data_IF_936551849536
#
_entry.id   IF_936551849536
#
_cell.length_a   1.000
_cell.length_b   1.000
_cell.length_c   1.000
_cell.angle_alpha   90.00
_cell.angle_beta   90.00
_cell.angle_gamma   90.00
#
_symmetry.space_group_name_H-M   'P 1'
#
loop_
_entity.id
_entity.type
_entity.pdbx_description
1 polymer ?
#
# COMPACT_ATOMS: atom_id res chain seq x y z
N UNK A 1 77.51 -9.06 -42.96
CA UNK A 1 76.04 -8.84 -43.59
C UNK A 1 75.20 -9.46 -42.18
N UNK A 2 74.73 -8.53 -41.33
CA UNK A 2 73.69 -7.85 -40.18
C UNK A 2 72.54 -7.94 -40.86
N UNK A 3 71.36 -8.84 -41.23
CA UNK A 3 69.84 -8.70 -41.12
C UNK A 3 69.57 -8.30 -39.76
N UNK A 4 68.73 -7.05 -39.84
CA UNK A 4 67.81 -6.22 -39.10
C UNK A 4 66.39 -6.83 -38.86
N UNK A 5 65.92 -7.74 -38.01
CA UNK A 5 64.83 -8.19 -37.59
C UNK A 5 63.73 -7.02 -36.50
N UNK A 6 63.16 -6.40 -37.80
CA UNK A 6 61.91 -5.67 -36.84
C UNK A 6 60.97 -6.22 -35.79
N UNK A 7 60.99 -6.40 -35.14
CA UNK A 7 59.69 -6.67 -34.08
C UNK A 7 58.76 -5.56 -34.08
N UNK A 8 57.46 -6.12 -34.42
CA UNK A 8 56.27 -5.40 -34.70
C UNK A 8 55.34 -5.66 -33.58
N UNK A 9 55.29 -5.00 -32.28
CA UNK A 9 54.59 -5.12 -31.02
C UNK A 9 53.22 -4.80 -31.53
N UNK A 10 52.37 -5.48 -31.20
CA UNK A 10 50.84 -5.44 -31.38
C UNK A 10 50.28 -5.34 -30.17
N UNK A 11 50.26 -3.96 -30.04
CA UNK A 11 49.39 -3.48 -28.49
C UNK A 11 48.06 -3.78 -28.50
N UNK A 12 47.31 -5.12 -28.03
CA UNK A 12 45.90 -5.42 -27.70
C UNK A 12 45.35 -4.42 -26.98
N UNK A 13 44.33 -3.80 -27.10
CA UNK A 13 43.91 -2.33 -25.84
C UNK A 13 42.73 -3.76 -25.67
N UNK A 14 42.45 -4.24 -24.61
CA UNK A 14 41.30 -4.80 -23.89
C UNK A 14 40.48 -3.81 -23.54
N UNK A 15 39.46 -3.46 -24.48
CA UNK A 15 38.01 -2.71 -23.85
C UNK A 15 37.37 -3.39 -22.89
N UNK A 16 37.55 -2.64 -21.59
CA UNK A 16 36.59 -3.21 -20.68
C UNK A 16 35.30 -2.72 -20.68
N UNK A 17 34.14 -3.05 -21.22
CA UNK A 17 32.78 -2.64 -20.80
C UNK A 17 32.38 -3.17 -19.70
N UNK A 18 32.34 -1.84 -18.53
CA UNK A 18 31.53 -2.02 -17.43
C UNK A 18 30.07 -1.79 -17.88
N UNK A 19 29.25 -3.12 -17.71
CA UNK A 19 28.32 -3.40 -18.11
C UNK A 19 27.65 -2.72 -16.10
N UNK A 20 27.17 -1.08 -16.37
CA UNK A 20 26.29 -1.08 -14.79
C UNK A 20 24.39 -1.97 -15.04
N UNK A 21 24.95 -2.61 -14.10
CA UNK A 21 23.45 -3.44 -14.30
C UNK A 21 22.59 -2.35 -13.69
N UNK A 22 21.60 -1.87 -15.17
CA UNK A 22 20.65 -1.18 -14.66
C UNK A 22 19.46 -2.02 -13.63
N UNK A 23 19.75 -0.85 -12.60
CA UNK A 23 18.60 -1.33 -11.50
C UNK A 23 16.98 -0.91 -12.31
N UNK A 24 16.44 -2.21 -12.17
CA UNK A 24 15.13 -2.36 -12.65
C UNK A 24 14.45 -1.31 -11.24
N UNK A 25 13.94 -0.46 -11.76
CA UNK A 25 13.24 0.63 -10.70
C UNK A 25 11.38 -0.76 -10.64
N UNK A 26 11.90 -1.41 -9.10
CA UNK A 26 10.62 -2.48 -9.46
C UNK A 26 9.38 -0.79 -9.52
N UNK A 27 8.43 -1.28 -10.38
CA UNK A 27 7.26 -0.83 -10.87
C UNK A 27 6.66 -0.32 -9.26
N UNK A 28 5.88 0.82 -9.33
CA UNK A 28 5.31 1.03 -8.15
C UNK A 28 3.59 0.19 -7.53
N UNK A 29 4.02 0.25 -6.79
CA UNK A 29 2.36 -0.59 -6.03
C UNK A 29 1.41 0.44 -6.16
N UNK A 30 0.56 0.39 -6.95
CA UNK A 30 -0.57 1.55 -6.45
C UNK A 30 -1.99 1.01 -5.81
N UNK A 31 -3.11 1.95 -5.18
CA UNK A 31 -4.20 1.67 -4.69
C UNK A 31 -5.06 2.14 -6.12
N UNK A 32 -6.33 0.91 -6.54
CA UNK A 32 -7.04 1.74 -7.16
C UNK A 32 -8.32 1.56 -6.23
N UNK A 33 -9.04 2.77 -6.75
CA UNK A 33 -10.53 2.91 -6.06
C UNK A 33 -11.34 2.46 -7.35
N UNK A 34 -12.30 1.85 -7.51
CA UNK A 34 -13.15 1.45 -8.27
C UNK A 34 -14.79 1.50 -7.92
N UNK A 35 -15.86 1.47 -8.81
CA UNK A 35 -17.00 1.54 -8.28
C UNK A 35 -17.70 0.23 -7.62
N UNK A 36 -18.03 0.08 -6.68
CA UNK A 36 -18.66 -1.17 -5.85
C UNK A 36 -19.83 -2.20 -6.50
N UNK A 37 -20.60 -1.51 -7.20
CA UNK A 37 -21.45 -1.55 -8.49
C UNK A 37 -21.69 -0.76 -10.15
N UNK A 38 -22.10 -1.43 -10.38
CA UNK A 38 -22.23 -0.65 -11.88
C UNK A 38 -21.05 -1.17 -13.11
N UNK A 39 -20.67 -0.47 -13.53
CA UNK A 39 -19.83 -0.84 -14.60
C UNK A 39 -18.23 -1.14 -13.73
N UNK A 40 -17.82 -1.44 -12.65
CA UNK A 40 -17.04 -1.25 -11.50
C UNK A 40 -15.95 0.15 -12.31
N UNK A 41 -16.16 1.23 -12.53
CA UNK A 41 -15.16 2.10 -13.34
C UNK A 41 -14.56 2.55 -12.36
N UNK A 42 -12.99 2.49 -12.89
CA UNK A 42 -12.33 3.58 -11.76
C UNK A 42 -12.35 4.66 -11.41
N UNK A 43 -12.35 5.13 -10.10
CA UNK A 43 -12.56 6.34 -9.75
C UNK A 43 -11.30 7.31 -9.80
N UNK A 44 -10.35 6.51 -8.93
CA UNK A 44 -8.88 7.02 -8.90
C UNK A 44 -8.23 6.20 -8.65
N UNK A 45 -6.77 6.36 -8.93
CA UNK A 45 -5.58 5.54 -8.65
C UNK A 45 -4.55 6.34 -7.74
N UNK A 46 -4.03 5.61 -6.99
CA UNK A 46 -2.61 6.90 -5.99
C UNK A 46 -1.41 5.63 -5.95
N UNK A 47 -0.54 6.81 -6.25
CA UNK A 47 0.96 5.50 -6.07
C UNK A 47 0.85 5.09 -4.63
N UNK A 48 1.05 4.02 -4.09
CA UNK A 48 1.86 3.72 -2.58
C UNK A 48 3.32 4.26 -2.79
N UNK A 49 3.74 4.47 -1.64
CA UNK A 49 5.39 4.47 -1.18
C UNK A 49 6.23 3.69 -1.07
N UNK A 50 7.39 3.71 -0.60
CA UNK A 50 8.47 2.44 -0.60
C UNK A 50 8.03 1.43 0.76
N UNK A 51 7.36 1.80 1.44
CA UNK A 51 6.87 0.88 2.47
C UNK A 51 5.44 0.46 2.23
N UNK A 52 4.84 0.72 0.92
CA UNK A 52 3.31 0.07 0.47
C UNK A 52 2.23 -0.01 1.71
N UNK A 53 2.26 0.72 2.00
CA UNK A 53 1.23 0.73 3.48
C UNK A 53 0.58 2.10 3.36
N UNK A 54 -0.97 1.84 3.47
CA UNK A 54 -1.54 2.87 3.90
C UNK A 54 -2.56 2.82 5.07
N UNK A 55 -3.23 4.01 5.28
CA UNK A 55 -4.41 3.69 6.58
C UNK A 55 -5.78 4.34 5.94
N UNK A 56 -6.72 3.58 6.28
CA UNK A 56 -8.09 3.79 6.40
C UNK A 56 -8.70 4.56 7.79
N UNK A 57 -9.01 5.71 7.98
CA UNK A 57 -9.47 6.43 9.20
C UNK A 57 -11.51 6.50 9.07
N UNK A 58 -11.77 6.34 9.82
CA UNK A 58 -13.44 6.87 10.39
C UNK A 58 -13.94 7.13 11.43
N UNK A 59 -14.95 7.56 11.85
CA UNK A 59 -15.38 7.89 13.08
C UNK A 59 -16.59 6.23 13.10
N UNK A 60 -16.17 5.45 13.89
CA UNK A 60 -16.89 4.79 14.22
C UNK A 60 -18.77 4.86 14.79
N UNK A 61 -20.00 4.06 14.20
CA UNK A 61 -20.90 4.65 13.68
C UNK A 61 -21.72 4.25 15.35
N UNK A 62 -21.04 3.65 16.01
CA UNK A 62 -22.11 3.08 17.74
C UNK A 62 -21.42 3.78 18.68
N UNK A 63 -19.98 3.78 18.31
CA UNK A 63 -18.97 4.38 19.58
C UNK A 63 -18.46 5.64 19.82
N UNK A 64 -18.90 6.04 18.37
CA UNK A 64 -18.88 7.63 18.08
C UNK A 64 -17.38 8.07 18.40
N UNK A 65 -16.52 7.04 18.18
CA UNK A 65 -14.52 7.25 18.36
C UNK A 65 -14.36 6.82 17.40
N UNK A 66 -12.79 7.59 17.00
CA UNK A 66 -12.17 6.66 16.02
C UNK A 66 -11.22 5.88 16.11
N UNK A 67 -11.61 5.19 14.61
CA UNK A 67 -10.85 4.03 14.33
C UNK A 67 -10.03 4.18 13.25
N UNK A 68 -8.66 3.89 12.92
CA UNK A 68 -7.58 3.54 12.05
C UNK A 68 -7.36 1.87 11.94
N UNK A 69 -7.69 2.02 10.80
CA UNK A 69 -7.07 0.52 9.86
C UNK A 69 -5.52 0.64 9.35
N UNK A 70 -4.46 0.09 9.60
CA UNK A 70 -3.37 0.04 9.11
C UNK A 70 -3.28 -1.16 8.20
N UNK A 71 -2.57 -0.59 6.93
CA UNK A 71 -2.32 -1.66 5.83
C UNK A 71 -0.93 -1.81 5.15
N UNK A 72 -1.14 -2.87 4.24
CA UNK A 72 0.30 -2.73 3.43
C UNK A 72 -0.05 -3.53 2.60
N UNK A 73 0.71 -3.46 1.19
CA UNK A 73 0.39 -4.68 0.05
C UNK A 73 1.65 -5.26 0.00
N UNK A 74 1.45 -6.76 -0.21
CA UNK A 74 2.58 -7.70 0.42
C UNK A 74 2.09 -8.85 -1.09
N UNK A 75 2.79 -9.18 -2.17
CA UNK A 75 2.57 -10.07 -3.22
C UNK A 75 1.12 -9.58 -4.06
N UNK A 76 1.43 -8.44 -3.84
CA UNK A 76 -0.54 -7.81 -5.02
C UNK A 76 -1.58 -8.29 -4.43
N UNK A 77 -1.31 -8.49 -2.74
CA UNK A 77 -2.69 -8.62 -1.84
C UNK A 77 -2.25 -7.26 -0.49
N UNK A 78 -3.93 -7.18 -0.19
CA UNK A 78 -3.39 -6.53 0.95
C UNK A 78 -3.53 -6.99 2.56
N UNK A 79 -2.76 -6.76 3.23
CA UNK A 79 -2.45 -7.63 4.53
C UNK A 79 -2.59 -6.15 5.36
N UNK A 80 -3.90 -6.68 6.51
CA UNK A 80 -4.33 -5.52 7.69
C UNK A 80 -3.20 -5.73 9.07
N UNK A 81 -2.75 -4.41 8.64
CA UNK A 81 -1.03 -4.96 10.37
C UNK A 81 -1.67 -4.33 11.77
N UNK A 82 -2.89 -3.69 11.40
CA UNK A 82 -3.28 -2.71 12.83
C UNK A 82 -4.38 -2.51 13.07
N UNK A 83 -5.31 -2.39 14.39
CA UNK A 83 -6.27 -1.68 14.37
C UNK A 83 -6.23 -0.68 15.71
N UNK A 84 -6.57 0.26 15.52
CA UNK A 84 -6.10 0.99 16.41
C UNK A 84 -7.82 2.05 16.96
N UNK A 85 -8.27 1.98 17.73
CA UNK A 85 -9.69 2.43 18.55
C UNK A 85 -9.29 2.52 19.60
N UNK A 86 -10.48 3.33 20.34
CA UNK A 86 -10.72 3.95 21.73
C UNK A 86 -12.09 3.68 22.79
N UNK A 87 -12.66 2.24 21.99
CA UNK A 87 -13.68 1.95 22.44
C UNK A 87 -14.40 1.03 22.27
N UNK A 88 -14.76 -0.28 22.68
CA UNK A 88 -15.76 -1.05 22.21
C UNK A 88 -16.83 -0.76 21.33
N UNK A 89 -16.80 -1.58 20.72
CA UNK A 89 -18.48 -1.19 19.78
C UNK A 89 -18.61 -2.88 18.70
N UNK A 90 -19.85 -2.69 18.21
CA UNK A 90 -20.41 -3.77 17.82
C UNK A 90 -19.39 -3.59 16.26
N UNK A 91 -18.52 -5.17 15.57
CA UNK A 91 -17.76 -5.23 14.81
C UNK A 91 -15.98 -4.96 14.96
N UNK A 92 -16.35 -3.89 16.24
CA UNK A 92 -14.60 -4.12 16.63
C UNK A 92 -14.00 -5.11 17.75
N UNK A 93 -12.83 -5.60 17.71
CA UNK A 93 -12.27 -6.37 18.48
C UNK A 93 -12.67 -6.13 19.95
N UNK A 94 -13.19 -7.06 20.63
CA UNK A 94 -13.20 -6.92 22.08
C UNK A 94 -12.47 -7.40 23.52
N UNK A 95 -11.40 -8.21 22.44
CA UNK A 95 -10.62 -9.34 23.33
C UNK A 95 -9.14 -9.76 22.28
N UNK A 96 -8.14 -10.00 22.60
CA UNK A 96 -7.16 -10.90 22.11
C UNK A 96 -7.09 -12.07 21.62
N UNK A 97 -8.55 -12.41 21.22
CA UNK A 97 -9.05 -13.63 20.74
C UNK A 97 -9.29 -13.63 19.51
N UNK A 98 -8.98 -12.72 18.48
CA UNK A 98 -8.55 -12.71 16.97
C UNK A 98 -7.98 -13.50 16.11
N UNK A 99 -8.03 -14.51 15.68
CA UNK A 99 -7.51 -15.64 15.34
C UNK A 99 -6.04 -15.17 14.74
N UNK A 100 -6.28 -14.14 13.74
CA UNK A 100 -5.09 -13.48 12.94
C UNK A 100 -4.44 -12.17 14.19
N UNK A 101 -4.86 -12.19 15.35
CA UNK A 101 -4.19 -11.04 15.98
C UNK A 101 -2.29 -11.74 16.39
N UNK A 102 -1.62 -10.63 16.40
CA UNK A 102 -0.21 -11.09 17.05
C UNK A 102 0.44 -10.07 18.06
N UNK A 103 -0.58 -9.63 18.26
CA UNK A 103 -0.34 -8.40 19.53
C UNK A 103 -1.58 -7.85 19.70
N UNK A 104 -1.83 -7.77 21.25
CA UNK A 104 -2.81 -6.67 22.31
C UNK A 104 -2.12 -6.11 22.85
N UNK A 105 -2.54 -4.57 23.05
CA UNK A 105 -1.90 -4.02 24.25
C UNK A 105 -3.07 -2.42 24.36
N UNK A 106 -3.14 -2.05 25.09
CA UNK A 106 -4.18 -0.50 25.99
C UNK A 106 -3.02 0.06 26.55
N UNK A 107 -3.27 1.33 25.72
CA UNK A 107 -1.97 2.49 25.74
C UNK A 107 -2.42 3.88 25.03
N UNK A 108 -2.79 4.91 26.36
CA UNK A 108 -2.89 6.13 26.02
C UNK A 108 -4.79 6.69 25.75
N UNK A 109 -5.40 5.42 26.32
CA UNK A 109 -6.87 5.37 25.86
C UNK A 109 -7.33 5.00 24.66
N UNK A 110 -5.93 4.11 24.08
CA UNK A 110 -6.45 3.45 22.94
C UNK A 110 -6.10 1.85 23.01
N UNK A 111 -6.90 0.94 22.32
CA UNK A 111 -6.71 -0.36 22.14
C UNK A 111 -6.04 -0.27 20.51
N UNK A 112 -4.81 -1.18 20.92
CA UNK A 112 -4.12 -1.41 19.52
C UNK A 112 -4.30 -3.28 19.35
N UNK A 113 -4.56 -3.44 18.48
CA UNK A 113 -4.91 -4.97 17.68
C UNK A 113 -3.59 -5.18 16.61
N UNK A 114 -2.74 -5.40 16.52
CA UNK A 114 -1.45 -5.51 15.43
C UNK A 114 -1.55 -7.42 15.83
N UNK A 115 -2.49 -7.83 13.81
CA UNK A 115 -2.72 -8.46 13.25
C UNK A 115 -1.71 -8.98 11.63
N UNK A 116 -1.93 -10.05 11.35
CA UNK A 116 -2.05 -10.35 9.83
C UNK A 116 -3.05 -10.85 9.24
N UNK A 117 -3.84 -10.33 8.84
CA UNK A 117 -5.16 -10.53 8.10
C UNK A 117 -4.55 -10.08 6.45
N UNK A 118 -4.76 -11.25 5.65
CA UNK A 118 -5.38 -10.70 4.69
C UNK A 118 -6.83 -10.66 4.13
N UNK A 119 -6.89 -9.33 3.53
CA UNK A 119 -8.51 -9.41 3.05
C UNK A 119 -8.71 -9.06 1.73
N UNK A 120 -8.39 -9.39 0.92
CA UNK A 120 -8.52 -9.16 0.04
C UNK A 120 -8.90 -7.64 -1.32
N UNK A 121 -9.57 -7.13 -2.21
CA UNK A 121 -10.21 -6.25 -2.27
C UNK A 121 -11.25 -5.64 -0.80
N UNK A 122 -10.89 -4.40 -0.51
CA UNK A 122 -11.78 -3.55 0.25
C UNK A 122 -12.50 -2.90 0.38
N UNK A 123 -14.42 -3.47 0.14
CA UNK A 123 -15.30 -2.75 0.27
C UNK A 123 -15.50 -1.40 1.05
N UNK A 124 -15.81 -0.41 0.63
CA UNK A 124 -15.91 1.18 1.74
C UNK A 124 -17.44 1.55 0.99
N UNK A 125 -17.75 1.58 2.46
CA UNK A 125 -18.87 2.41 2.58
C UNK A 125 -18.71 3.99 2.81
N UNK A 126 -18.91 4.79 1.84
CA UNK A 126 -18.52 6.30 2.55
C UNK A 126 -19.76 6.84 2.45
N UNK A 127 -19.65 7.47 4.01
CA UNK A 127 -20.52 8.28 4.82
C UNK A 127 -20.04 9.43 5.13
N UNK A 128 -20.16 11.01 4.81
CA UNK A 128 -19.42 12.21 5.01
C UNK A 128 -19.93 12.27 6.54
N UNK A 129 -20.30 12.06 7.61
CA UNK A 129 -20.85 11.80 8.60
C UNK A 129 -19.21 11.40 9.12
N UNK A 130 -19.19 9.74 8.37
CA UNK A 130 -18.24 9.07 9.72
C UNK A 130 -16.81 9.08 9.05
N UNK A 131 -16.56 10.64 7.93
CA UNK A 131 -15.19 10.96 8.12
C UNK A 131 -14.12 10.28 7.30
N UNK A 132 -14.78 9.24 6.01
CA UNK A 132 -13.67 8.04 5.88
C UNK A 132 -12.66 9.01 5.34
N UNK A 133 -11.62 8.73 5.53
CA UNK A 133 -10.09 8.69 4.81
C UNK A 133 -9.50 7.91 4.48
N UNK A 134 -8.31 8.18 3.15
CA UNK A 134 -7.52 6.98 3.01
C UNK A 134 -5.73 8.32 3.22
N UNK A 135 -5.48 7.25 3.81
CA UNK A 135 -3.91 8.32 4.18
C UNK A 135 -2.33 7.22 3.57
N UNK A 136 -1.61 7.72 3.03
CA UNK A 136 -0.96 7.60 1.94
C UNK A 136 0.78 8.44 2.43
N UNK A 137 1.62 8.08 2.85
CA UNK A 137 2.48 8.54 3.33
C UNK A 137 1.68 9.99 3.96
N UNK A 138 1.67 9.60 4.79
CA UNK A 138 0.87 11.20 5.58
C UNK A 138 0.26 12.47 4.78
N UNK A 139 -0.11 12.17 3.41
CA UNK A 139 -1.36 12.56 2.93
C UNK A 139 -2.80 11.91 2.59
N UNK A 140 -3.52 12.80 3.33
CA UNK A 140 -5.04 12.38 3.70
C UNK A 140 -6.05 12.56 2.47
N UNK A 141 -6.85 11.81 1.93
CA UNK A 141 -7.75 11.64 0.67
C UNK A 141 -8.79 11.72 1.72
N UNK A 142 -9.79 12.33 1.64
CA UNK A 142 -11.24 12.34 2.73
C UNK A 142 -12.63 11.48 1.15
N UNK A 143 -12.65 10.22 1.61
CA UNK A 143 -13.29 9.49 0.62
C UNK A 143 -14.56 10.03 0.44
N UNK A 144 -15.27 10.91 0.81
CA UNK A 144 -16.45 11.72 0.50
C UNK A 144 -16.72 12.55 -0.66
N UNK A 145 -14.93 13.07 -0.54
CA UNK A 145 -15.04 14.34 -2.07
C UNK A 145 -14.73 13.73 -3.09
N UNK A 146 -14.59 12.44 -2.86
CA UNK A 146 -14.58 11.69 -4.32
C UNK A 146 -16.35 11.77 -5.38
N UNK A 147 -16.91 11.87 -4.25
CA UNK A 147 -18.86 12.27 -4.62
C UNK A 147 -19.37 10.51 -5.06
N UNK A 148 -18.93 9.71 -4.49
CA UNK A 148 -19.44 8.16 -4.56
C UNK A 148 -19.72 7.66 -2.74
N UNK A 149 -20.97 6.77 -2.90
CA UNK A 149 -21.35 5.72 -1.48
C UNK A 149 -20.64 4.88 -1.69
N UNK A 150 -20.01 3.96 -2.77
CA UNK A 150 -19.79 2.77 -2.33
C UNK A 150 -18.19 2.97 -3.05
N UNK A 151 -17.34 2.23 -3.02
CA UNK A 151 -16.24 2.04 -3.29
C UNK A 151 -15.49 0.73 -3.17
N UNK A 152 -14.52 0.42 -3.99
CA UNK A 152 -13.71 -0.55 -3.69
C UNK A 152 -12.16 -0.52 -3.99
N UNK A 153 -11.25 -0.88 -2.74
CA UNK A 153 -10.32 -0.39 -2.74
C UNK A 153 -9.13 -1.96 -2.65
N UNK A 154 -8.35 -1.72 -4.24
CA UNK A 154 -7.71 -2.83 -4.02
C UNK A 154 -6.31 -2.49 -4.82
N UNK A 155 -5.25 -3.15 -4.79
CA UNK A 155 -3.94 -3.20 -5.58
C UNK A 155 -4.07 -2.70 -7.56
N UNK A 156 -3.14 -2.31 -7.47
CA UNK A 156 -3.16 -2.67 -9.08
C UNK A 156 -1.47 -2.21 -10.13
N UNK A 157 -1.80 -2.31 -11.16
CA UNK A 157 -0.40 -2.08 -11.69
C UNK A 157 -0.27 -0.31 -12.32
N UNK A 158 1.03 0.06 -12.11
CA UNK A 158 0.72 1.20 -12.93
C UNK A 158 0.09 1.20 -14.35
N UNK A 159 -0.60 1.94 -14.87
CA UNK A 159 -1.14 2.31 -16.06
C UNK A 159 -0.16 2.16 -17.12
N UNK A 160 0.11 1.29 -18.20
CA UNK A 160 1.27 1.38 -19.14
C UNK A 160 0.66 2.50 -20.42
N UNK A 161 1.04 3.53 -20.42
CA UNK A 161 0.59 4.47 -21.21
C UNK A 161 0.60 3.70 -22.69
N UNK A 162 -0.91 4.02 -23.17
CA UNK A 162 -1.05 3.23 -24.42
C UNK A 162 -0.29 4.35 -25.42
#
# INVERSE_FOLDING_TARGET
MIGRAAYAALLLTLVVTLAFPATARAAGTWLCLAETRGTQAEVTRLPLGPDQSFDLSFIHSVSRTPVVDSYRVEDGEILQTREVFMAHGAGLPSIANDMDATGWRHEDGHFILDMQRYTGPIPLRIQAQFKNTLSIDGTDLPLADLGHSALTLAPCDEETPQ
#
